data_IF_739148748919
#
_entry.id   IF_739148748919
#
_cell.length_a   1.000
_cell.length_b   1.000
_cell.length_c   1.000
_cell.angle_alpha   90.00
_cell.angle_beta   90.00
_cell.angle_gamma   90.00
#
_symmetry.space_group_name_H-M   'P 1'
#
loop_
_entity.id
_entity.type
_entity.pdbx_description
1 polymer ?
#
# COMPACT_ATOMS: atom_id res chain seq x y z
N UNK A 1 15.97 -66.45 -41.94
CA UNK A 1 16.91 -65.05 -41.18
C UNK A 1 15.65 -64.07 -41.78
N UNK A 2 14.66 -63.66 -40.74
CA UNK A 2 13.67 -62.58 -41.23
C UNK A 2 14.19 -61.68 -39.79
N UNK A 3 14.38 -60.37 -40.98
CA UNK A 3 14.61 -59.32 -39.98
C UNK A 3 13.52 -58.47 -39.49
N UNK A 4 13.73 -58.64 -38.32
CA UNK A 4 11.86 -57.62 -36.79
C UNK A 4 12.88 -56.28 -37.08
N UNK A 5 11.57 -55.90 -37.51
CA UNK A 5 11.30 -54.55 -37.79
C UNK A 5 11.05 -53.64 -36.36
N UNK A 6 11.84 -53.00 -35.39
CA UNK A 6 11.58 -52.68 -34.65
C UNK A 6 10.73 -51.11 -34.62
N UNK A 7 9.36 -51.09 -34.55
CA UNK A 7 8.52 -49.82 -34.71
C UNK A 7 8.60 -49.09 -33.47
N UNK A 8 9.62 -48.03 -33.22
CA UNK A 8 9.87 -46.61 -32.16
C UNK A 8 8.55 -45.90 -32.61
N UNK A 9 7.46 -46.35 -31.66
CA UNK A 9 6.15 -45.39 -31.23
C UNK A 9 7.25 -44.10 -30.49
N UNK A 10 7.10 -43.01 -31.15
CA UNK A 10 7.44 -41.47 -30.09
C UNK A 10 6.30 -41.28 -29.81
N UNK A 11 6.30 -41.32 -28.43
CA UNK A 11 5.21 -40.94 -27.86
C UNK A 11 5.41 -39.45 -27.69
N UNK A 12 4.84 -38.42 -28.62
CA UNK A 12 5.05 -37.04 -28.28
C UNK A 12 3.90 -36.95 -27.50
N UNK A 13 4.54 -36.66 -26.09
CA UNK A 13 3.64 -35.86 -25.05
C UNK A 13 3.49 -34.74 -24.94
N UNK A 14 2.71 -33.94 -25.71
CA UNK A 14 2.10 -32.77 -25.30
C UNK A 14 2.20 -32.47 -23.92
N UNK A 15 3.16 -31.62 -23.15
CA UNK A 15 2.74 -31.16 -22.68
C UNK A 15 2.37 -29.89 -22.15
N UNK A 16 0.69 -30.10 -22.05
CA UNK A 16 0.07 -28.86 -22.01
C UNK A 16 0.79 -28.21 -20.62
N UNK A 17 1.80 -27.11 -20.81
CA UNK A 17 1.81 -25.75 -19.58
C UNK A 17 0.61 -25.29 -19.39
N UNK A 18 0.28 -26.19 -17.88
CA UNK A 18 -0.72 -25.71 -16.90
C UNK A 18 -0.22 -23.94 -17.11
N UNK A 19 -1.33 -23.38 -17.77
CA UNK A 19 -1.19 -22.13 -17.05
C UNK A 19 -1.22 -21.80 -15.70
N UNK A 20 0.02 -21.55 -15.41
CA UNK A 20 0.14 -20.52 -13.58
C UNK A 20 -1.36 -20.08 -13.53
N UNK A 21 -1.78 -20.06 -13.25
CA UNK A 21 -2.60 -18.96 -12.64
C UNK A 21 -2.25 -18.32 -11.57
N UNK A 22 -1.88 -17.40 -12.39
CA UNK A 22 -0.60 -16.54 -11.46
C UNK A 22 -1.56 -15.96 -10.45
N UNK A 23 -1.20 -15.70 -9.48
CA UNK A 23 -2.16 -15.48 -8.05
C UNK A 23 -1.83 -13.91 -8.25
N UNK A 24 -3.50 -13.87 -8.53
CA UNK A 24 -4.56 -12.46 -8.61
C UNK A 24 -3.92 -11.80 -7.61
N UNK A 25 -2.39 -11.21 -7.50
CA UNK A 25 -2.01 -10.20 -7.08
C UNK A 25 -2.43 -8.69 -7.31
N UNK A 26 -3.17 -7.98 -6.75
CA UNK A 26 -3.48 -6.71 -7.44
C UNK A 26 -1.89 -5.98 -6.83
N UNK A 27 -2.01 -4.81 -7.89
CA UNK A 27 -1.16 -3.51 -7.03
C UNK A 27 -2.10 -2.99 -6.67
N UNK A 28 -1.64 -2.40 -5.35
CA UNK A 28 -2.17 -1.72 -4.37
C UNK A 28 -1.68 -0.03 -4.03
N UNK A 29 -2.24 0.72 -4.61
CA UNK A 29 -2.02 2.06 -4.57
C UNK A 29 -2.92 3.08 -3.48
N UNK A 30 -1.86 3.63 -2.76
CA UNK A 30 -2.66 4.60 -1.36
C UNK A 30 -2.39 5.34 -1.83
N UNK A 31 -3.23 6.59 -2.33
CA UNK A 31 -3.54 7.83 -1.69
C UNK A 31 -4.02 8.76 -0.51
N UNK A 32 -2.61 9.59 -0.28
CA UNK A 32 -3.43 9.85 1.17
C UNK A 32 -2.88 11.55 0.81
N UNK A 33 -3.74 12.41 1.19
CA UNK A 33 -4.18 13.73 0.73
C UNK A 33 -3.74 14.41 2.09
N UNK A 34 -3.10 15.06 2.48
CA UNK A 34 -2.82 16.35 3.72
C UNK A 34 -3.63 17.18 3.76
N UNK A 35 -3.76 17.79 5.25
CA UNK A 35 -5.05 18.36 5.71
C UNK A 35 -6.50 18.40 4.51
N UNK A 36 -6.67 17.43 3.81
CA UNK A 36 -8.20 17.32 3.36
C UNK A 36 -8.95 17.37 4.52
N UNK A 37 -10.16 17.87 4.04
CA UNK A 37 -11.58 17.99 4.90
C UNK A 37 -12.60 17.63 4.64
N UNK A 38 -13.71 17.49 5.33
CA UNK A 38 -15.04 16.34 5.14
C UNK A 38 -15.27 16.97 3.88
N UNK A 39 -15.57 18.26 3.34
CA UNK A 39 -16.50 19.04 2.72
C UNK A 39 -15.26 19.39 1.90
N UNK A 40 -14.32 19.12 1.74
CA UNK A 40 -13.66 20.08 0.29
C UNK A 40 -13.37 19.09 -0.66
N UNK A 41 -14.09 17.68 -1.26
CA UNK A 41 -14.72 16.98 -2.29
C UNK A 41 -15.93 16.99 -2.82
N UNK A 42 -16.29 17.13 -3.93
CA UNK A 42 -17.58 17.04 -4.40
C UNK A 42 -18.14 15.87 -4.24
N UNK A 43 -17.83 14.75 -4.36
CA UNK A 43 -18.33 13.46 -3.61
C UNK A 43 -19.39 14.38 -2.61
N UNK A 44 -18.80 14.46 -1.43
CA UNK A 44 -19.57 14.71 -0.62
C UNK A 44 -20.30 16.19 -0.55
N UNK A 45 -21.31 16.69 -1.50
CA UNK A 45 -21.78 17.53 -1.50
C UNK A 45 -21.17 18.99 -1.59
N UNK A 46 -19.74 19.33 -1.33
CA UNK A 46 -19.05 20.45 -1.76
C UNK A 46 -19.44 21.15 -2.88
N UNK A 47 -19.86 22.16 -3.24
CA UNK A 47 -19.92 22.58 -4.99
C UNK A 47 -18.99 23.87 -5.23
N UNK A 48 -17.99 23.96 -4.10
CA UNK A 48 -17.11 25.23 -4.11
C UNK A 48 -15.54 24.86 -4.81
N UNK A 49 -15.63 23.60 -4.73
CA UNK A 49 -14.27 22.63 -5.22
C UNK A 49 -14.38 21.87 -5.88
N UNK A 50 -14.43 21.37 -7.53
CA UNK A 50 -14.52 20.56 -8.30
C UNK A 50 -13.20 19.49 -8.00
N UNK A 51 -14.10 18.26 -7.85
CA UNK A 51 -12.86 17.52 -7.72
C UNK A 51 -13.38 15.86 -9.04
N UNK A 52 -13.32 15.85 -10.22
CA UNK A 52 -14.08 15.13 -10.96
C UNK A 52 -13.30 13.77 -11.13
N UNK A 53 -11.86 13.98 -11.18
CA UNK A 53 -11.16 12.78 -11.00
C UNK A 53 -11.40 11.60 -9.89
N UNK A 54 -11.21 12.84 -8.47
CA UNK A 54 -11.60 11.60 -6.85
C UNK A 54 -12.93 11.15 -7.23
N UNK A 55 -14.03 12.14 -7.77
CA UNK A 55 -15.35 11.45 -8.04
C UNK A 55 -15.64 10.21 -8.27
N UNK A 56 -14.72 10.45 -9.76
CA UNK A 56 -14.92 9.46 -10.23
C UNK A 56 -14.29 8.32 -9.89
N UNK A 57 -13.55 8.14 -8.72
CA UNK A 57 -12.63 7.10 -7.96
C UNK A 57 -13.56 6.52 -7.07
N UNK A 58 -15.08 7.84 -6.76
CA UNK A 58 -15.41 7.58 -5.27
C UNK A 58 -16.75 6.73 -6.17
N UNK A 59 -17.61 7.15 -7.06
CA UNK A 59 -18.78 6.46 -7.83
C UNK A 59 -18.10 5.44 -8.14
N UNK A 60 -17.05 5.07 -8.78
CA UNK A 60 -16.83 3.59 -9.38
C UNK A 60 -16.50 2.55 -8.10
N UNK A 61 -15.90 3.10 -7.07
CA UNK A 61 -15.79 2.18 -5.98
C UNK A 61 -17.21 2.46 -4.87
N UNK A 62 -16.29 2.32 -3.70
CA UNK A 62 -17.00 2.57 -2.37
C UNK A 62 -16.20 3.91 -1.55
N UNK A 63 -17.54 4.13 -1.34
CA UNK A 63 -17.34 5.62 -0.11
C UNK A 63 -17.63 5.08 1.04
N UNK A 64 -16.60 5.40 1.92
CA UNK A 64 -16.71 5.33 3.72
C UNK A 64 -17.38 6.67 4.28
N UNK A 65 -18.22 6.73 4.74
CA UNK A 65 -18.93 7.68 5.13
C UNK A 65 -18.71 7.98 6.68
N UNK A 66 -18.15 7.12 7.09
CA UNK A 66 -17.51 7.07 8.66
C UNK A 66 -16.09 6.45 8.55
N UNK A 67 -15.18 7.22 8.22
CA UNK A 67 -13.38 6.91 8.31
C UNK A 67 -12.76 8.13 9.14
N UNK A 68 -12.23 7.34 9.84
CA UNK A 68 -11.67 7.91 11.02
C UNK A 68 -9.90 8.17 11.23
N UNK A 69 -9.41 9.04 11.78
CA UNK A 69 -8.00 9.00 11.78
C UNK A 69 -7.60 9.57 12.99
N UNK A 70 -5.98 10.10 13.42
CA UNK A 70 -5.86 10.76 14.13
C UNK A 70 -5.97 12.92 13.81
N UNK A 71 -6.09 13.64 14.42
CA UNK A 71 -5.91 15.10 14.16
C UNK A 71 -4.75 15.37 13.80
N UNK A 72 -4.04 14.72 13.96
CA UNK A 72 -2.85 15.78 13.81
C UNK A 72 -1.59 14.31 12.54
N UNK A 73 -0.68 15.14 11.93
CA UNK A 73 -0.33 13.85 11.07
C UNK A 73 0.48 12.67 10.98
N UNK A 74 1.99 13.02 12.07
CA UNK A 74 2.73 11.56 12.74
C UNK A 74 1.72 11.20 12.99
N UNK A 75 0.91 10.75 13.76
CA UNK A 75 0.04 10.28 15.00
C UNK A 75 -0.58 9.15 13.84
N UNK A 76 -1.52 10.20 12.49
CA UNK A 76 -2.36 9.39 11.72
C UNK A 76 -1.58 8.63 10.43
N UNK A 77 -0.13 9.35 10.52
CA UNK A 77 0.81 8.36 9.73
C UNK A 77 1.35 7.06 10.03
N UNK A 78 1.77 7.40 11.16
CA UNK A 78 2.21 5.95 12.10
C UNK A 78 1.10 4.89 12.01
N UNK A 79 -0.41 5.05 12.68
CA UNK A 79 -1.63 4.39 12.56
C UNK A 79 -1.82 4.15 11.16
N UNK A 80 -1.68 4.22 10.67
CA UNK A 80 -1.48 3.83 9.04
C UNK A 80 -0.76 2.94 8.56
N UNK A 81 0.73 3.23 8.61
CA UNK A 81 1.25 2.07 8.42
C UNK A 81 1.96 1.35 9.07
N UNK A 82 1.84 1.35 10.35
CA UNK A 82 1.67 -0.14 11.81
C UNK A 82 0.45 -0.90 12.16
N UNK A 83 -1.06 -0.27 11.34
CA UNK A 83 -1.90 -0.55 11.88
C UNK A 83 -2.39 -0.28 13.74
N UNK A 84 -1.81 0.27 14.65
CA UNK A 84 -1.30 0.08 15.86
C UNK A 84 -1.60 1.36 16.07
N UNK A 85 -2.81 1.79 17.30
CA UNK A 85 -2.33 3.13 18.15
C UNK A 85 -1.52 4.15 18.47
N UNK A 86 -1.32 5.16 18.50
CA UNK A 86 -0.28 5.91 18.45
C UNK A 86 0.43 5.96 19.57
N UNK A 87 -0.42 5.59 20.47
CA UNK A 87 0.23 5.20 22.13
C UNK A 87 0.93 4.34 22.21
N UNK A 88 0.91 2.79 21.10
CA UNK A 88 1.49 2.06 21.16
C UNK A 88 2.89 2.04 20.24
N UNK A 89 3.37 3.55 19.29
CA UNK A 89 4.70 3.61 18.86
C UNK A 89 5.03 5.20 19.33
N UNK A 90 4.62 5.60 20.44
CA UNK A 90 5.11 6.85 21.24
C UNK A 90 4.91 8.35 20.09
N UNK A 91 4.53 8.33 19.18
CA UNK A 91 4.08 9.20 18.34
C UNK A 91 2.61 9.40 18.58
N UNK A 92 1.83 9.70 19.76
CA UNK A 92 0.36 10.25 20.17
C UNK A 92 0.56 11.65 20.35
N UNK A 93 1.55 12.62 21.12
CA UNK A 93 1.45 13.81 21.34
C UNK A 93 1.44 14.78 20.32
N UNK A 94 1.93 14.55 19.47
CA UNK A 94 2.59 15.52 18.60
C UNK A 94 2.88 15.72 17.05
N UNK A 95 3.39 16.42 16.08
CA UNK A 95 3.67 16.19 15.00
C UNK A 95 5.35 15.96 15.08
N UNK A 96 6.12 15.43 14.85
CA UNK A 96 7.57 15.21 14.06
C UNK A 96 8.11 16.40 13.80
N UNK A 97 8.41 17.14 14.36
CA UNK A 97 9.33 18.71 13.85
C UNK A 97 10.70 18.11 13.62
N UNK A 98 11.22 20.00 12.75
CA UNK A 98 12.83 19.72 12.23
C UNK A 98 13.74 19.59 13.34
N UNK A 99 14.63 19.01 12.98
CA UNK A 99 15.60 18.63 13.96
C UNK A 99 15.11 17.57 15.39
N UNK A 100 14.22 17.28 15.31
CA UNK A 100 14.02 16.36 16.48
C UNK A 100 14.56 14.48 16.29
N UNK A 101 15.22 14.26 17.13
CA UNK A 101 16.40 13.07 16.96
C UNK A 101 15.45 11.28 17.09
N UNK A 102 14.28 11.51 16.82
CA UNK A 102 13.18 10.30 17.03
C UNK A 102 12.53 10.22 15.53
N UNK A 103 11.77 9.12 15.93
CA UNK A 103 11.07 8.75 14.45
C UNK A 103 10.11 7.62 14.87
N UNK A 104 9.23 7.11 14.03
CA UNK A 104 8.60 5.87 14.05
C UNK A 104 9.88 4.66 14.29
N UNK A 105 9.54 4.30 15.33
CA UNK A 105 10.46 2.69 15.81
C UNK A 105 11.18 1.50 14.67
N UNK A 106 12.18 1.58 14.43
CA UNK A 106 12.89 1.06 13.37
C UNK A 106 12.39 -1.00 13.82
N UNK A 107 12.04 -0.89 14.92
CA UNK A 107 11.56 -2.32 14.94
C UNK A 107 9.94 -2.69 15.20
N UNK A 108 9.39 -1.09 14.56
CA UNK A 108 8.10 -1.66 13.97
C UNK A 108 7.53 -2.14 12.59
N UNK A 109 7.03 -2.80 12.42
CA UNK A 109 7.05 -3.94 11.23
C UNK A 109 5.51 -2.70 10.47
N UNK A 110 5.88 -2.34 8.99
CA UNK A 110 5.01 -1.36 8.55
C UNK A 110 4.27 -2.70 7.07
N UNK A 111 2.96 -1.84 6.69
CA UNK A 111 2.57 -2.00 5.48
C UNK A 111 3.46 -2.49 4.21
N UNK A 112 4.56 -1.25 3.86
CA UNK A 112 5.16 -2.02 2.74
C UNK A 112 6.29 -3.68 2.94
N UNK A 113 6.71 -3.38 4.35
CA UNK A 113 7.84 -4.76 4.91
C UNK A 113 6.76 -5.55 4.80
N UNK A 114 5.04 -5.69 5.19
CA UNK A 114 4.24 -6.82 5.24
C UNK A 114 4.01 -7.37 3.98
N UNK A 115 4.04 -6.15 2.89
CA UNK A 115 3.91 -6.51 1.32
C UNK A 115 4.82 -7.14 0.68
N UNK A 116 6.35 -6.90 1.50
CA UNK A 116 7.39 -7.35 0.60
C UNK A 116 7.72 -8.62 1.35
N UNK A 117 7.28 -8.93 2.16
CA UNK A 117 7.56 -10.59 2.81
C UNK A 117 5.90 -11.48 1.44
N UNK A 118 5.22 -10.91 1.05
CA UNK A 118 3.99 -11.27 -0.24
C UNK A 118 5.22 -11.15 -1.34
N UNK A 119 6.00 -10.77 -1.89
CA UNK A 119 6.56 -10.69 -3.26
C UNK A 119 6.08 -8.75 -3.83
N UNK A 120 5.55 -8.08 -3.46
CA UNK A 120 5.45 -6.97 -3.71
C UNK A 120 6.63 -5.71 -3.36
N UNK A 121 6.39 -4.81 -4.68
CA UNK A 121 7.81 -3.95 -4.57
C UNK A 121 6.66 -2.76 -4.05
N UNK A 122 7.60 -2.02 -3.07
CA UNK A 122 7.04 -0.63 -2.47
C UNK A 122 7.76 0.99 -2.72
N UNK A 123 6.86 1.60 -3.39
CA UNK A 123 7.97 2.89 -3.50
C UNK A 123 6.60 3.87 -2.98
N UNK A 124 7.08 5.12 -2.03
CA UNK A 124 6.22 6.28 -1.26
C UNK A 124 6.93 7.82 -2.49
N UNK A 125 6.26 8.57 -2.88
CA UNK A 125 6.34 9.82 -3.53
C UNK A 125 5.32 10.56 -2.54
N UNK A 126 6.64 11.76 -1.80
CA UNK A 126 5.89 12.53 -1.08
C UNK A 126 6.17 12.98 0.07
N UNK A 127 5.03 13.34 1.07
CA UNK A 127 5.57 13.33 2.64
C UNK A 127 5.50 12.16 3.79
N UNK A 128 6.60 12.19 4.18
CA UNK A 128 6.87 10.90 4.95
C UNK A 128 6.64 11.09 6.33
N UNK A 129 6.89 12.43 7.33
CA UNK A 129 6.35 13.06 8.69
C UNK A 129 7.09 12.11 9.86
N UNK A 130 7.72 10.77 9.52
CA UNK A 130 7.74 9.70 10.62
C UNK A 130 9.38 9.82 10.96
N UNK A 131 9.81 10.59 10.92
CA UNK A 131 11.85 10.91 11.28
C UNK A 131 12.09 11.36 10.23
N UNK A 132 13.60 12.04 10.07
CA UNK A 132 14.66 12.35 9.68
C UNK A 132 15.73 12.58 10.05
N UNK A 133 16.00 11.85 11.34
CA UNK A 133 17.44 12.22 12.12
C UNK A 133 18.23 11.44 11.84
N UNK A 134 18.17 10.33 10.55
CA UNK A 134 19.15 9.46 10.03
C UNK A 134 18.39 8.71 9.09
N UNK A 135 19.50 8.45 7.50
CA UNK A 135 18.98 7.84 6.94
C UNK A 135 18.07 6.40 7.12
N UNK A 136 17.57 5.65 8.25
CA UNK A 136 17.24 4.82 9.17
C UNK A 136 15.64 5.07 9.23
N UNK A 137 15.68 6.52 9.21
CA UNK A 137 14.03 7.14 9.64
C UNK A 137 13.77 8.00 8.53
N UNK A 138 14.36 7.91 7.27
CA UNK A 138 14.20 7.81 5.64
C UNK A 138 12.80 6.92 4.89
N UNK A 139 12.12 7.12 4.14
CA UNK A 139 11.28 5.84 3.42
C UNK A 139 12.44 5.25 2.54
#
# INVERSE_FOLDING_TARGET
MLPTILLICTLLTWSTAASEDKPNRPNIILILADDLGWNDVSFHGSNQIPTPNIDALAYSGIILNNYYVQPICTPTRSALLTGRYPIHTGLQHGVIIGSQPYGLGLDETIIPQYLHSKGYKSHIVGKWHLGFCSWEYTP
#
